data_IF_597043390292
#
_entry.id   IF_597043390292
#
_cell.length_a   1.000
_cell.length_b   1.000
_cell.length_c   1.000
_cell.angle_alpha   90.00
_cell.angle_beta   90.00
_cell.angle_gamma   90.00
#
_symmetry.space_group_name_H-M   'P 1'
#
loop_
_entity.id
_entity.type
_entity.pdbx_description
1 polymer ?
#
# COMPACT_ATOMS: atom_id res chain seq x y z
N UNK A 1 -15.00 9.56 -5.67
CA UNK A 1 -14.36 9.89 -5.11
C UNK A 1 -12.62 8.99 -6.15
N UNK A 2 -12.28 9.57 -6.90
CA UNK A 2 -10.98 8.28 -7.83
C UNK A 2 -9.72 8.87 -6.88
N UNK A 3 -9.08 7.61 -6.35
CA UNK A 3 -7.94 7.53 -5.58
C UNK A 3 -6.49 8.37 -6.95
N UNK A 4 -5.91 9.35 -6.10
CA UNK A 4 -4.51 9.35 -7.56
C UNK A 4 -3.71 7.86 -7.37
N UNK A 5 -2.87 7.98 -8.08
CA UNK A 5 -1.52 6.97 -7.95
C UNK A 5 -0.94 7.17 -6.96
N UNK A 6 -0.96 7.86 -6.45
CA UNK A 6 -0.07 8.12 -4.88
C UNK A 6 -1.02 7.09 -3.94
N UNK A 7 -2.01 7.51 -3.67
CA UNK A 7 -3.18 6.67 -2.88
C UNK A 7 -2.51 4.99 -3.51
N UNK A 8 -3.24 4.84 -4.43
CA UNK A 8 -3.09 3.43 -4.73
C UNK A 8 -2.06 2.88 -4.01
N UNK A 9 -0.93 3.66 -4.19
CA UNK A 9 0.63 2.89 -4.27
C UNK A 9 0.84 2.94 -2.81
N UNK A 10 0.38 3.58 -2.00
CA UNK A 10 -0.19 3.35 -0.24
C UNK A 10 -0.48 2.13 0.17
N UNK A 11 -1.78 1.87 -0.62
CA UNK A 11 -2.77 1.06 -0.39
C UNK A 11 -2.06 -0.38 -0.51
N UNK A 12 -1.40 -0.14 -1.76
CA UNK A 12 -0.70 -1.77 -1.98
C UNK A 12 0.46 -2.04 -1.29
N UNK A 13 1.15 -0.91 -0.82
CA UNK A 13 2.41 -0.97 0.19
C UNK A 13 1.95 -1.34 1.35
N UNK A 14 0.58 -1.26 2.07
CA UNK A 14 -0.05 -1.38 3.10
C UNK A 14 -0.30 -2.91 3.43
N UNK A 15 -1.05 -3.42 2.15
CA UNK A 15 -1.64 -5.44 1.67
C UNK A 15 -0.19 -5.70 1.80
N UNK A 16 0.87 -5.55 0.98
CA UNK A 16 2.40 -6.02 0.49
C UNK A 16 2.80 -6.67 2.00
N UNK A 17 3.12 -5.25 2.71
CA UNK A 17 3.39 -5.39 4.16
C UNK A 17 2.95 -6.41 5.27
N UNK A 18 1.30 -6.19 5.23
CA UNK A 18 0.55 -7.19 5.83
C UNK A 18 0.61 -9.00 5.42
N UNK A 19 1.58 -9.30 4.34
CA UNK A 19 1.57 -10.43 3.82
C UNK A 19 0.89 -10.64 3.24
N UNK A 20 -0.47 -9.97 2.23
CA UNK A 20 -1.38 -10.38 1.98
C UNK A 20 -0.87 -10.61 0.35
N UNK A 21 -1.13 -11.80 -0.63
CA UNK A 21 -1.12 -11.84 -1.66
C UNK A 21 -1.78 -10.92 -3.28
N UNK A 22 -1.37 -10.66 -4.07
CA UNK A 22 -1.55 -9.57 -4.73
C UNK A 22 -3.32 -9.90 -5.09
N UNK A 23 -4.04 -11.20 -4.87
CA UNK A 23 -5.37 -11.09 -5.30
C UNK A 23 -6.33 -11.01 -4.18
N UNK A 24 -5.77 -11.20 -3.02
CA UNK A 24 -6.58 -10.86 -2.01
C UNK A 24 -6.77 -9.26 -1.72
N UNK A 25 -4.96 -8.65 -1.41
CA UNK A 25 -5.29 -6.79 -1.99
C UNK A 25 -5.41 -6.72 -2.66
N UNK A 26 -5.93 -6.75 -3.83
CA UNK A 26 -6.53 -5.90 -4.68
C UNK A 26 -8.21 -5.94 -4.34
N UNK A 27 -8.31 -7.41 -3.91
CA UNK A 27 -9.71 -7.62 -3.67
C UNK A 27 -10.02 -6.62 -2.32
N UNK A 28 -9.11 -6.66 -1.38
CA UNK A 28 -9.45 -5.77 -0.12
C UNK A 28 -9.85 -4.17 -0.12
N UNK A 29 -8.81 -3.74 -1.34
CA UNK A 29 -8.51 -2.30 -1.99
C UNK A 29 -9.74 -1.92 -2.72
N UNK A 30 -10.16 -3.07 -3.34
CA UNK A 30 -11.40 -2.61 -4.06
C UNK A 30 -13.16 -3.00 -3.15
N UNK A 31 -13.05 -3.38 -2.44
CA UNK A 31 -14.04 -3.64 -1.66
C UNK A 31 -14.09 -2.38 -0.67
N UNK A 32 -13.22 -2.03 -0.35
CA UNK A 32 -13.03 -0.42 0.67
C UNK A 32 -12.89 0.52 -0.24
N UNK A 33 -12.42 0.79 -1.28
CA UNK A 33 -12.48 2.34 -1.90
C UNK A 33 -13.05 1.86 -3.16
N UNK A 34 -13.94 1.15 -3.86
CA UNK A 34 -14.87 1.06 -5.01
C UNK A 34 -14.01 -0.26 -5.83
N UNK A 35 -15.21 -0.70 -6.60
CA UNK A 35 -14.91 -1.65 -7.66
C UNK A 35 -13.75 -1.24 -8.57
N UNK A 36 -12.76 -1.63 -8.78
CA UNK A 36 -11.67 -1.54 -9.58
C UNK A 36 -11.09 -0.65 -9.67
N UNK A 37 -10.58 0.10 -8.09
CA UNK A 37 -9.70 0.77 -7.87
C UNK A 37 -8.02 0.28 -8.03
N UNK A 38 -7.89 -0.80 -7.43
CA UNK A 38 -7.28 -1.64 -8.34
C UNK A 38 -6.83 -3.02 -9.36
N UNK A 39 -5.97 -3.50 -10.04
CA UNK A 39 -5.93 -4.27 -10.56
C UNK A 39 -5.05 -5.65 -9.87
N UNK A 40 -5.31 -6.94 -9.91
CA UNK A 40 -4.43 -7.78 -9.36
C UNK A 40 -3.02 -7.26 -9.84
N UNK A 41 -2.77 -7.15 -11.17
CA UNK A 41 -1.16 -7.68 -12.06
C UNK A 41 -1.16 -5.90 -11.36
N UNK A 42 -1.25 -4.77 -11.43
CA UNK A 42 -0.85 -3.80 -10.91
C UNK A 42 -0.17 -3.85 -9.61
N UNK A 43 -0.97 -4.29 -8.26
CA UNK A 43 -0.52 -5.05 -7.00
C UNK A 43 0.61 -5.71 -7.00
N UNK A 44 1.10 -7.15 -7.91
CA UNK A 44 1.53 -7.78 -8.22
C UNK A 44 3.11 -7.15 -8.61
N UNK A 45 2.82 -6.63 -9.54
CA UNK A 45 4.12 -5.87 -10.01
C UNK A 45 4.47 -5.10 -8.99
N UNK A 46 3.93 -4.27 -8.05
CA UNK A 46 4.72 -3.43 -7.46
C UNK A 46 5.08 -3.95 -5.88
N UNK A 47 4.37 -5.31 -5.89
CA UNK A 47 4.92 -5.85 -5.24
C UNK A 47 6.50 -7.06 -5.29
N UNK A 48 6.63 -6.82 -6.61
CA UNK A 48 7.77 -7.37 -6.60
C UNK A 48 8.99 -6.10 -6.68
N UNK A 49 8.46 -5.04 -7.12
CA UNK A 49 9.01 -3.59 -6.81
C UNK A 49 9.46 -3.58 -5.66
N UNK A 50 8.37 -3.67 -4.44
CA UNK A 50 9.07 -3.22 -3.59
C UNK A 50 10.02 -4.30 -2.36
N UNK A 51 9.71 -5.36 -3.07
CA UNK A 51 10.73 -6.87 -3.12
C UNK A 51 12.32 -6.42 -3.20
N UNK A 52 12.34 -5.92 -4.54
CA UNK A 52 13.57 -5.43 -5.02
C UNK A 52 14.10 -4.04 -4.31
N UNK A 53 13.25 -3.16 -3.74
CA UNK A 53 14.15 -2.84 -3.46
C UNK A 53 13.89 -2.54 -1.84
N UNK A 54 13.94 -4.32 -1.64
CA UNK A 54 14.57 -4.50 0.14
C UNK A 54 13.79 -3.85 1.10
N UNK A 55 12.46 -3.39 0.36
CA UNK A 55 11.28 -2.83 1.72
C UNK A 55 11.03 -4.35 1.78
N UNK A 56 11.49 -5.08 3.47
CA UNK A 56 11.41 -6.03 3.51
C UNK A 56 10.23 -6.68 4.75
N UNK A 57 9.75 -4.69 5.49
CA UNK A 57 8.90 -4.78 6.79
C UNK A 57 9.00 -2.72 6.68
N UNK A 58 7.86 -2.98 8.04
CA UNK A 58 8.03 -1.78 7.82
C UNK A 58 8.78 -1.41 9.07
N UNK A 59 10.12 -2.36 9.27
CA UNK A 59 10.77 -1.61 10.66
C UNK A 59 11.69 -0.72 10.22
N UNK A 60 11.03 0.73 9.54
CA UNK A 60 11.13 1.48 10.44
C UNK A 60 9.74 2.35 11.19
N UNK A 61 9.68 1.13 12.06
CA UNK A 61 7.91 1.62 13.02
C UNK A 61 7.65 3.05 12.56
N UNK A 62 5.94 3.19 12.16
CA UNK A 62 5.77 3.90 12.66
C UNK A 62 5.03 3.70 13.66
N UNK A 63 5.85 3.40 14.44
CA UNK A 63 5.97 3.32 16.31
C UNK A 63 4.63 2.38 16.72
N UNK A 64 4.56 1.21 15.76
CA UNK A 64 3.06 0.80 16.76
C UNK A 64 1.80 1.14 16.64
N UNK A 65 1.71 2.44 16.11
CA UNK A 65 0.10 3.38 16.16
C UNK A 65 -0.12 2.59 14.29
N UNK A 66 -1.39 2.91 14.66
CA UNK A 66 -2.83 2.63 13.78
C UNK A 66 -2.77 4.28 13.59
N UNK A 67 -2.50 4.29 12.24
CA UNK A 67 -2.68 5.60 11.60
C UNK A 67 -4.34 6.26 11.82
N UNK A 68 -4.55 7.22 11.83
CA UNK A 68 -5.96 8.00 12.17
C UNK A 68 -6.24 8.60 10.94
N UNK A 69 -5.79 8.77 10.16
CA UNK A 69 -5.71 9.55 8.67
C UNK A 69 -4.92 8.68 7.64
N UNK A 70 -5.36 9.26 6.29
CA UNK A 70 -4.71 8.82 4.73
C UNK A 70 -3.81 9.92 5.20
N UNK A 71 -3.73 11.21 5.61
CA UNK A 71 -2.39 12.05 4.80
C UNK A 71 -1.62 11.43 6.35
N UNK A 72 -1.77 11.00 7.30
CA UNK A 72 -0.83 10.40 8.38
C UNK A 72 0.23 9.44 7.35
N UNK A 73 -0.72 8.41 7.00
CA UNK A 73 0.01 7.52 5.84
C UNK A 73 0.47 8.24 4.95
N UNK A 74 0.32 8.92 4.43
CA UNK A 74 0.93 9.51 3.20
C UNK A 74 2.22 10.14 3.51
N UNK A 75 2.16 10.93 4.63
CA UNK A 75 3.37 11.85 4.73
C UNK A 75 4.60 10.73 5.57
N UNK A 76 4.12 10.19 6.33
CA UNK A 76 4.69 8.84 6.56
C UNK A 76 5.17 7.95 5.83
N UNK A 77 5.03 8.10 4.30
CA UNK A 77 5.42 7.18 3.15
C UNK A 77 6.07 7.83 2.54
N UNK A 78 5.81 9.37 2.40
CA UNK A 78 6.55 10.31 1.69
C UNK A 78 8.07 10.55 2.12
N UNK A 79 8.64 10.08 3.40
CA UNK A 79 9.93 10.05 4.02
C UNK A 79 10.62 8.51 3.60
N UNK A 80 9.79 7.88 2.98
CA UNK A 80 9.90 6.67 2.40
C UNK A 80 10.40 6.85 1.26
N UNK A 81 9.85 7.45 0.04
CA UNK A 81 9.73 7.60 -1.04
C UNK A 81 10.52 8.73 -1.77
N UNK A 82 10.87 9.86 -0.90
CA UNK A 82 11.96 10.85 -1.35
C UNK A 82 13.29 9.97 -1.69
#
# INVERSE_FOLDING_TARGET
MELSSKEKRLLMLYEYKFGSNAADASRRINKAWGDRTVGESAVRERSREFKAQGIRSIQHFFEGRRFQSFDEAEEACQKLFD
#
